data_IF_764448886115
#
_entry.id   IF_764448886115
#
_cell.length_a   1.000
_cell.length_b   1.000
_cell.length_c   1.000
_cell.angle_alpha   90.00
_cell.angle_beta   90.00
_cell.angle_gamma   90.00
#
_symmetry.space_group_name_H-M   'P 1'
#
loop_
_entity.id
_entity.type
_entity.pdbx_description
1 polymer ?
#
# COMPACT_ATOMS: atom_id res chain seq x y z
N UNK A 1 18.60 4.81 -15.79
CA UNK A 1 18.58 4.57 -14.27
C UNK A 1 17.80 6.02 -13.03
N UNK A 2 17.10 5.69 -12.47
CA UNK A 2 16.59 6.65 -11.70
C UNK A 2 17.43 6.80 -10.51
N UNK A 3 18.18 7.84 -10.26
CA UNK A 3 19.02 8.46 -9.22
C UNK A 3 18.16 8.97 -8.22
N UNK A 4 16.76 9.18 -8.36
CA UNK A 4 16.41 10.06 -7.24
C UNK A 4 15.87 8.98 -5.91
N UNK A 5 16.26 7.86 -5.84
CA UNK A 5 15.84 6.96 -5.48
C UNK A 5 16.56 6.44 -4.07
N UNK A 6 16.20 7.02 -2.84
CA UNK A 6 17.21 7.08 -1.76
C UNK A 6 17.59 5.38 -1.72
N UNK A 7 18.76 5.35 -0.71
CA UNK A 7 19.45 3.97 -0.64
C UNK A 7 18.48 3.31 0.37
N UNK A 8 17.84 3.78 1.40
CA UNK A 8 16.75 3.42 2.16
C UNK A 8 15.83 2.60 1.37
N UNK A 9 15.26 3.34 0.23
CA UNK A 9 14.15 2.50 -0.31
C UNK A 9 14.56 0.74 -0.90
N UNK A 10 16.19 1.10 -1.69
CA UNK A 10 16.63 -0.04 -1.98
C UNK A 10 17.25 -0.73 -0.53
N UNK A 11 17.24 -0.76 0.39
CA UNK A 11 17.41 -1.68 1.67
C UNK A 11 16.31 -2.29 1.90
N UNK A 12 14.93 -1.22 2.11
CA UNK A 12 13.78 -2.01 2.16
C UNK A 12 13.18 -2.81 1.18
N UNK A 13 12.98 -2.76 -0.28
CA UNK A 13 12.89 -3.64 -0.93
C UNK A 13 14.49 -5.03 -0.78
N UNK A 14 14.99 -4.81 -0.64
CA UNK A 14 16.00 -6.05 -0.32
C UNK A 14 15.71 -6.41 0.89
N UNK A 15 14.89 -6.49 1.71
CA UNK A 15 14.41 -6.74 2.79
C UNK A 15 13.50 -7.38 2.80
N UNK A 16 12.47 -6.91 1.44
CA UNK A 16 10.98 -7.72 1.25
C UNK A 16 10.93 -8.86 0.72
N UNK A 17 12.49 -8.99 0.21
CA UNK A 17 12.56 -9.92 -1.20
C UNK A 17 13.18 -11.19 -0.35
N UNK A 18 13.68 -11.17 1.30
CA UNK A 18 13.81 -12.29 1.68
C UNK A 18 12.82 -12.34 2.87
N UNK A 19 11.77 -11.86 3.28
CA UNK A 19 10.31 -11.73 4.16
C UNK A 19 9.65 -12.66 3.38
N UNK A 20 9.60 -13.77 3.86
CA UNK A 20 8.46 -14.33 3.32
C UNK A 20 7.03 -14.06 3.13
N UNK A 21 6.58 -13.00 4.45
CA UNK A 21 5.88 -12.41 5.19
C UNK A 21 5.04 -11.34 3.93
N UNK A 22 6.18 -10.80 3.60
CA UNK A 22 5.65 -9.86 2.13
C UNK A 22 5.46 -10.39 0.88
N UNK A 23 3.84 -9.62 0.46
CA UNK A 23 3.83 -10.18 -1.04
C UNK A 23 4.62 -9.22 -2.13
N UNK A 24 4.39 -8.01 -1.69
CA UNK A 24 4.54 -7.18 -2.70
C UNK A 24 5.67 -5.43 -1.65
N UNK A 25 5.81 -4.63 -2.18
CA UNK A 25 6.31 -3.74 -1.82
C UNK A 25 5.51 -2.43 -3.25
N UNK A 26 4.81 -1.37 -2.57
CA UNK A 26 4.60 -0.15 -3.38
C UNK A 26 5.08 0.90 -3.09
N UNK A 27 4.88 2.00 -4.27
CA UNK A 27 5.98 3.22 -3.59
C UNK A 27 4.34 4.16 -3.79
N UNK A 28 4.03 5.03 -3.32
CA UNK A 28 2.69 5.83 -3.48
C UNK A 28 3.20 7.21 -2.83
N UNK A 29 1.82 8.29 -2.61
CA UNK A 29 2.02 9.38 -2.58
C UNK A 29 1.96 10.16 -3.74
N UNK A 30 2.89 11.82 -3.30
CA UNK A 30 3.39 12.69 -4.21
C UNK A 30 4.20 11.99 -4.86
N UNK A 31 5.15 11.57 -4.43
CA UNK A 31 6.51 10.56 -5.33
C UNK A 31 6.28 9.64 -6.24
N UNK A 32 5.09 8.79 -6.20
CA UNK A 32 4.43 8.15 -7.19
C UNK A 32 3.84 8.75 -8.24
N UNK A 33 2.73 9.79 -7.98
CA UNK A 33 2.29 10.62 -9.12
C UNK A 33 3.39 11.59 -9.71
N UNK A 34 4.71 11.58 -9.21
CA UNK A 34 5.92 12.41 -9.86
C UNK A 34 5.83 14.11 -9.35
N UNK A 35 4.65 14.38 -8.89
CA UNK A 35 4.47 15.79 -8.57
C UNK A 35 5.07 16.37 -7.09
N UNK A 36 6.04 15.30 -6.53
CA UNK A 36 6.41 15.81 -5.24
C UNK A 36 7.61 16.85 -5.61
N UNK A 37 7.64 17.45 -4.03
CA UNK A 37 8.61 18.71 -3.98
C UNK A 37 9.86 17.70 -3.48
N UNK A 38 11.20 18.21 -3.37
CA UNK A 38 12.51 17.87 -3.46
C UNK A 38 12.53 17.50 -2.04
N UNK A 39 11.84 17.73 -1.02
CA UNK A 39 11.84 17.78 0.46
C UNK A 39 10.75 16.64 0.37
N UNK A 40 10.05 16.31 -0.49
CA UNK A 40 8.65 15.10 0.10
C UNK A 40 9.39 14.00 0.76
N UNK A 41 8.81 13.07 2.00
CA UNK A 41 9.14 12.13 2.01
C UNK A 41 8.64 11.01 0.82
N UNK A 42 9.57 9.13 0.93
CA UNK A 42 9.01 8.54 0.38
C UNK A 42 8.38 7.76 1.17
N UNK A 43 6.66 7.66 0.59
CA UNK A 43 5.39 6.52 1.06
C UNK A 43 5.78 4.97 0.52
N UNK A 44 6.29 4.11 1.56
CA UNK A 44 5.80 2.77 0.96
C UNK A 44 4.59 1.85 1.72
N UNK A 45 4.45 1.47 0.82
CA UNK A 45 3.27 0.14 1.67
C UNK A 45 3.58 -0.95 1.08
N UNK A 46 4.00 -1.69 2.50
CA UNK A 46 3.94 -3.44 2.20
C UNK A 46 2.71 -3.92 2.06
N UNK A 47 2.36 -4.87 1.29
CA UNK A 47 0.93 -5.78 0.85
C UNK A 47 1.72 -7.13 1.88
N UNK A 48 1.48 -7.49 2.75
CA UNK A 48 1.25 -8.74 3.26
C UNK A 48 0.44 -10.10 2.30
N UNK A 49 1.38 -11.27 2.79
CA UNK A 49 0.62 -11.99 2.16
C UNK A 49 -0.50 -12.69 2.55
N UNK A 50 -1.15 -13.74 2.23
CA UNK A 50 -2.62 -14.84 2.80
C UNK A 50 -2.38 -14.82 3.88
N UNK A 51 -1.48 -15.31 4.36
CA UNK A 51 -1.60 -16.03 5.72
C UNK A 51 -2.25 -14.77 6.90
N UNK A 52 -2.71 -15.53 7.48
CA UNK A 52 -3.35 -14.71 8.52
C UNK A 52 -2.58 -13.91 9.65
N UNK A 53 -3.09 -12.79 9.84
CA UNK A 53 -2.37 -11.74 10.68
C UNK A 53 -3.38 -10.76 11.14
N UNK A 54 -3.05 -10.89 12.28
CA UNK A 54 -3.33 -9.77 13.58
C UNK A 54 -3.04 -8.12 13.16
N UNK A 55 -3.77 -7.33 13.82
CA UNK A 55 -3.30 -5.90 13.59
C UNK A 55 -2.29 -5.41 14.66
N UNK A 56 -1.56 -7.00 15.67
CA UNK A 56 -0.35 -6.73 16.34
C UNK A 56 0.76 -7.01 15.37
N UNK A 57 0.35 -7.97 14.88
CA UNK A 57 1.22 -8.32 13.90
C UNK A 57 1.72 -7.59 12.49
N UNK A 58 0.68 -7.30 12.07
CA UNK A 58 0.71 -5.70 11.12
C UNK A 58 1.57 -4.55 11.55
N UNK A 59 1.18 -3.87 13.04
CA UNK A 59 2.27 -2.84 13.41
C UNK A 59 3.51 -3.14 13.73
N UNK A 60 3.95 -4.87 14.18
CA UNK A 60 5.09 -5.14 14.60
C UNK A 60 5.88 -5.26 13.61
N UNK A 61 5.20 -5.56 12.10
CA UNK A 61 5.77 -5.99 11.27
C UNK A 61 6.07 -4.04 10.08
N UNK A 62 5.41 -3.41 10.49
CA UNK A 62 5.53 -2.12 9.80
C UNK A 62 6.82 -1.50 10.86
N UNK A 63 7.17 -1.52 12.15
CA UNK A 63 7.56 -0.94 13.36
C UNK A 63 9.05 -1.68 12.51
N UNK A 64 9.21 -2.90 12.43
CA UNK A 64 10.60 -3.53 12.35
C UNK A 64 11.25 -2.95 10.64
N UNK A 65 9.95 -2.34 10.02
CA UNK A 65 10.39 -2.12 8.33
C UNK A 65 11.05 -0.28 8.25
N UNK A 66 10.26 0.51 9.07
CA UNK A 66 10.84 1.53 9.13
C UNK A 66 11.69 1.97 10.41
N UNK A 67 12.27 1.03 11.33
CA UNK A 67 13.40 1.07 11.93
C UNK A 67 14.49 0.86 11.24
N UNK A 68 14.60 -0.30 10.17
CA UNK A 68 15.76 -0.10 9.04
C UNK A 68 16.15 0.75 8.22
N UNK A 69 14.86 1.26 7.60
CA UNK A 69 15.24 2.11 6.42
C UNK A 69 14.59 3.57 6.62
N UNK A 70 14.18 4.17 7.78
CA UNK A 70 13.94 5.21 7.74
C UNK A 70 13.34 5.81 7.24
N UNK A 71 12.35 5.25 6.78
CA UNK A 71 11.28 5.53 5.58
C UNK A 71 9.68 5.63 6.12
N UNK A 72 8.50 6.40 5.60
CA UNK A 72 7.58 6.24 6.38
C UNK A 72 6.86 4.59 5.67
N UNK A 73 5.99 3.67 6.42
CA UNK A 73 5.98 2.71 5.92
C UNK A 73 4.48 2.59 6.41
N UNK A 74 3.77 1.76 5.30
CA UNK A 74 2.37 1.71 5.76
C UNK A 74 2.21 -0.09 5.08
N UNK A 75 1.24 -0.50 6.10
CA UNK A 75 1.32 -1.81 5.48
C UNK A 75 -0.46 -2.27 4.80
N UNK A 76 -0.50 -2.48 3.75
CA UNK A 76 -1.82 -2.64 2.92
C UNK A 76 -2.91 -2.48 3.65
N UNK A 77 -3.15 -4.34 4.27
CA UNK A 77 -3.98 -4.65 4.75
C UNK A 77 -4.50 -3.83 5.97
N UNK A 78 -3.96 -2.88 6.93
CA UNK A 78 -4.12 -2.46 7.67
C UNK A 78 -4.26 -0.87 7.43
N UNK A 79 -4.84 -0.65 6.03
CA UNK A 79 -5.08 0.99 5.72
C UNK A 79 -6.89 0.95 5.48
N UNK A 80 -7.48 2.23 5.43
CA UNK A 80 -9.00 1.96 5.20
C UNK A 80 -9.10 1.40 3.86
N UNK A 81 -10.28 1.19 3.64
CA UNK A 81 -10.20 0.68 2.34
C UNK A 81 -10.49 1.70 1.11
N UNK A 82 -10.65 3.40 1.55
CA UNK A 82 -10.28 3.96 0.24
C UNK A 82 -9.04 4.41 0.21
N UNK A 83 -8.55 4.19 1.00
CA UNK A 83 -6.63 4.05 0.76
C UNK A 83 -6.44 3.31 0.35
N UNK A 84 -6.60 1.82 0.33
CA UNK A 84 -6.56 0.70 -0.30
C UNK A 84 -6.49 0.95 -1.54
N UNK A 85 -7.83 1.39 -2.17
CA UNK A 85 -8.19 1.90 -3.56
C UNK A 85 -7.19 2.84 -4.32
N UNK A 86 -6.90 3.84 -3.47
CA UNK A 86 -5.90 4.46 -3.94
C UNK A 86 -4.66 4.36 -3.93
N UNK A 87 -4.25 3.84 -3.14
CA UNK A 87 -2.80 3.48 -3.32
C UNK A 87 -2.71 1.92 -4.40
N UNK A 88 -3.83 1.50 -4.89
CA UNK A 88 -3.29 0.51 -5.70
C UNK A 88 -3.60 1.14 -7.33
N UNK A 89 -4.27 2.40 -7.17
CA UNK A 89 -4.73 2.83 -8.55
C UNK A 89 -3.67 3.76 -8.80
N UNK A 90 -2.56 4.81 -7.96
CA UNK A 90 -1.72 5.56 -7.78
C UNK A 90 -0.43 4.82 -8.02
N UNK A 91 -0.48 4.04 -7.03
CA UNK A 91 1.09 3.25 -6.33
C UNK A 91 1.57 3.06 -8.06
N UNK A 92 3.38 2.84 -7.48
CA UNK A 92 4.02 2.06 -8.15
C UNK A 92 4.81 0.85 -7.79
N UNK A 93 4.86 -0.59 -8.60
CA UNK A 93 4.89 -1.64 -7.79
C UNK A 93 6.17 -1.70 -7.97
N UNK A 94 7.16 -1.70 -6.69
CA UNK A 94 8.62 -1.59 -7.12
C UNK A 94 9.21 -3.00 -6.33
N UNK A 95 8.27 -4.00 -6.09
CA UNK A 95 8.65 -5.07 -6.03
C UNK A 95 7.03 -6.27 -5.98
N UNK A 96 7.44 -7.53 -6.34
CA UNK A 96 6.12 -8.10 -6.19
C UNK A 96 6.81 -10.22 -5.62
N UNK A 97 6.46 -10.41 -5.19
CA UNK A 97 6.82 -11.70 -5.33
C UNK A 97 6.34 -12.54 -5.88
N UNK A 98 4.73 -12.66 -6.33
CA UNK A 98 3.82 -13.10 -6.84
C UNK A 98 3.32 -12.05 -7.71
N UNK A 99 3.31 -12.09 -9.04
CA UNK A 99 2.07 -10.85 -9.61
C UNK A 99 0.93 -11.34 -9.63
N UNK A 100 0.47 -12.44 -9.48
CA UNK A 100 -0.79 -13.12 -9.59
C UNK A 100 -1.57 -12.59 -8.70
N UNK A 101 -0.81 -13.71 -7.23
CA UNK A 101 -1.35 -12.99 -6.16
C UNK A 101 -1.54 -11.50 -5.74
N UNK A 102 -0.45 -11.10 -5.96
CA UNK A 102 -1.04 -9.49 -6.28
C UNK A 102 -2.05 -8.84 -7.02
N UNK A 103 -1.90 -9.39 -7.56
CA UNK A 103 -3.28 -9.07 -8.71
C UNK A 103 -5.23 -9.45 -8.20
N UNK A 104 -4.60 -10.81 -7.54
CA UNK A 104 -5.74 -11.04 -7.12
C UNK A 104 -6.25 -10.08 -5.55
N UNK A 105 -5.15 -9.61 -4.85
CA UNK A 105 -5.47 -8.58 -3.93
C UNK A 105 -6.22 -7.85 -4.61
N UNK A 106 -5.30 -6.66 -5.83
CA UNK A 106 -5.91 -5.78 -6.13
C UNK A 106 -7.26 -5.78 -7.14
N UNK A 107 -7.69 -6.89 -7.40
CA UNK A 107 -9.56 -7.48 -7.83
C UNK A 107 -9.99 -7.16 -6.42
N UNK A 108 -10.04 -8.04 -5.78
CA UNK A 108 -10.39 -8.14 -4.36
C UNK A 108 -10.96 -6.62 -3.56
N UNK A 109 -9.89 -5.59 -3.49
CA UNK A 109 -9.95 -4.38 -3.53
C UNK A 109 -10.84 -3.40 -3.85
N UNK A 110 -10.66 -3.71 -5.52
CA UNK A 110 -11.38 -3.13 -6.12
C UNK A 110 -12.35 -3.42 -6.18
N UNK A 111 -13.45 -4.65 -6.03
CA UNK A 111 -14.60 -5.03 -5.68
C UNK A 111 -15.34 -4.34 -4.08
N UNK A 112 -14.07 -4.62 -3.29
CA UNK A 112 -14.85 -4.16 -2.14
C UNK A 112 -15.28 -2.61 -2.00
N UNK A 113 -14.43 -1.92 -3.13
CA UNK A 113 -14.58 -0.81 -2.90
C UNK A 113 -15.56 -0.11 -3.97
N UNK A 114 -15.75 -1.12 -5.09
CA UNK A 114 -17.08 -0.48 -5.82
C UNK A 114 -18.47 -0.49 -5.01
N UNK A 115 -18.34 -1.81 -4.32
CA UNK A 115 -19.67 -2.29 -3.10
C UNK A 115 -19.55 -0.99 -1.92
N UNK A 116 -18.90 -0.93 -2.19
CA UNK A 116 -18.56 0.31 -0.32
C UNK A 116 -18.92 1.80 -1.53
N UNK A 117 -18.89 2.06 -2.31
CA UNK A 117 -19.17 3.30 -2.72
C UNK A 117 -20.75 3.04 -3.50
N UNK A 118 -21.08 2.02 -4.26
CA UNK A 118 -22.20 2.04 -4.13
C UNK A 118 -23.21 2.49 -3.50
N UNK A 119 -23.08 1.47 -1.91
CA UNK A 119 -23.92 1.59 -1.39
C UNK A 119 -24.11 3.48 0.07
N UNK A 120 -22.65 3.81 -0.45
CA UNK A 120 -22.45 4.75 0.41
C UNK A 120 -23.16 6.02 -0.58
N UNK A 121 -23.23 5.81 -2.33
CA UNK A 121 -23.99 6.85 -2.77
C UNK A 121 -25.41 6.40 -2.48
N UNK A 122 -25.80 5.34 -2.39
CA UNK A 122 -27.53 4.76 -2.26
C UNK A 122 -27.65 5.62 -1.15
N UNK A 123 -27.12 5.76 0.17
CA UNK A 123 -27.26 6.21 1.36
C UNK A 123 -27.72 7.78 1.35
N UNK A 124 -26.40 8.50 0.34
CA UNK A 124 -26.64 9.73 0.15
C UNK A 124 -27.32 10.23 -0.48
N UNK A 125 -28.06 9.75 -1.52
CA UNK A 125 -29.05 10.09 -2.37
C UNK A 125 -30.54 10.12 -1.23
N UNK A 126 -30.35 9.03 -0.42
CA UNK A 126 -31.81 8.95 0.50
C UNK A 126 -31.88 10.02 1.37
N UNK A 127 -30.42 10.27 2.07
CA UNK A 127 -30.48 11.51 2.98
C UNK A 127 -30.59 12.46 2.42
N UNK A 128 -30.23 13.03 1.14
CA UNK A 128 -30.82 14.27 0.71
C UNK A 128 -31.77 14.54 -0.06
N UNK A 129 -32.78 13.49 -0.21
CA UNK A 129 -34.09 13.50 -0.19
C UNK A 129 -34.96 13.27 0.37
N UNK A 130 -34.81 13.02 2.15
CA UNK A 130 -35.16 12.82 3.15
C UNK A 130 -35.18 14.73 3.80
#
# INVERSE_FOLDING_TARGET
MDTSAPPALARLVARAKTDPDVLAVLLFGSRARGDAAPSSDFDVCLVLGAAPCSDRDRAEKRLEYMAEADLDVAVFQALPLHIRSRVLKEGVVLYARDEEALYAVAIRTARAWEGFRHIHRQYRDEVLRG
#
